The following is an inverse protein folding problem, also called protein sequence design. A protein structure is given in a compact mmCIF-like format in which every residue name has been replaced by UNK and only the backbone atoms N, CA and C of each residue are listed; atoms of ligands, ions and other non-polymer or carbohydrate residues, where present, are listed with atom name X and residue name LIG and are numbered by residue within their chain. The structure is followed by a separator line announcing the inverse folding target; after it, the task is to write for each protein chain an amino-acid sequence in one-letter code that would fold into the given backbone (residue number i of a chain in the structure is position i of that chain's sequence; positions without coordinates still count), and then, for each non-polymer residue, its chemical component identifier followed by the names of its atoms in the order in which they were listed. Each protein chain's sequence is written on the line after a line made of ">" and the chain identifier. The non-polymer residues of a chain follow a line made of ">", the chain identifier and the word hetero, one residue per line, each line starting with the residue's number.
data_IF_663524590776
#
_entry.id   IF_663524590776
#
_cell.length_a   1.000
_cell.length_b   1.000
_cell.length_c   1.000
_cell.angle_alpha   90.00
_cell.angle_beta   90.00
_cell.angle_gamma   90.00
#
_symmetry.space_group_name_H-M   'P 1'
#
loop_
_entity.id
_entity.type
_entity.pdbx_description
1 polymer ?
#
# COMPACT_ATOMS: atom_id res chain seq x y z
N UNK A 1 17.14 -20.51 8.92
CA UNK A 1 15.71 -20.42 9.52
C UNK A 1 15.55 -18.39 9.50
N UNK A 2 16.56 -17.84 9.81
CA UNK A 2 16.57 -16.42 9.44
C UNK A 2 16.45 -15.87 8.12
N UNK A 3 17.32 -16.58 7.29
CA UNK A 3 17.54 -16.02 5.76
C UNK A 3 16.25 -16.30 4.77
N UNK A 4 15.49 -17.22 5.72
CA UNK A 4 14.17 -17.93 4.45
C UNK A 4 13.19 -16.55 5.19
N UNK A 5 12.99 -16.37 6.16
CA UNK A 5 12.18 -15.20 7.01
C UNK A 5 12.39 -14.09 6.14
N UNK A 6 13.39 -13.48 5.86
CA UNK A 6 13.54 -12.26 5.06
C UNK A 6 13.43 -12.24 3.60
N UNK A 7 13.69 -13.65 3.12
CA UNK A 7 13.08 -14.03 1.43
C UNK A 7 11.33 -13.87 1.37
N UNK A 8 10.85 -14.52 2.19
CA UNK A 8 9.53 -14.28 2.44
C UNK A 8 8.87 -12.83 2.61
N UNK A 9 9.96 -12.25 3.83
CA UNK A 9 9.10 -11.00 3.90
C UNK A 9 9.33 -9.55 2.77
N UNK A 10 10.48 -10.27 2.20
CA UNK A 10 10.47 -9.78 0.83
C UNK A 10 9.53 -9.62 0.54
N UNK A 11 9.22 -10.90 -0.36
CA UNK A 11 8.45 -11.11 -1.26
C UNK A 11 6.48 -10.94 -1.22
N UNK A 12 6.41 -11.14 0.11
CA UNK A 12 5.16 -10.11 0.86
C UNK A 12 5.28 -8.94 0.73
N UNK A 13 5.91 -7.96 1.03
CA UNK A 13 5.68 -6.79 0.53
C UNK A 13 5.98 -6.45 -0.87
N UNK A 14 6.60 -7.16 -1.67
CA UNK A 14 6.66 -7.09 -3.25
C UNK A 14 4.98 -7.20 -3.66
N UNK A 15 4.05 -8.11 -2.89
CA UNK A 15 3.33 -8.36 -3.48
C UNK A 15 2.19 -7.62 -2.68
N UNK A 16 2.49 -6.91 -1.45
CA UNK A 16 1.19 -5.63 -1.06
C UNK A 16 1.41 -4.85 -1.79
N UNK A 17 2.85 -4.31 -2.31
CA UNK A 17 2.75 -3.30 -3.06
C UNK A 17 1.86 -3.60 -4.45
N UNK A 18 2.47 -4.61 -5.05
CA UNK A 18 1.45 -4.80 -6.26
C UNK A 18 0.20 -4.88 -6.37
N UNK A 19 -0.55 -5.51 -4.79
CA UNK A 19 -1.85 -5.06 -4.32
C UNK A 19 -2.64 -4.28 -4.65
N UNK A 20 -1.97 -3.27 -3.70
CA UNK A 20 -1.99 -1.51 -3.10
C UNK A 20 -2.30 -0.74 -5.16
N UNK A 21 -1.39 -1.16 -6.23
CA UNK A 21 -0.86 -0.55 -7.15
C UNK A 21 -2.30 -1.02 -8.06
N UNK A 22 -3.07 -2.18 -7.94
CA UNK A 22 -3.94 -3.24 -8.59
C UNK A 22 -4.99 -2.13 -8.29
N UNK A 23 -5.54 -2.30 -7.01
CA UNK A 23 -6.66 -1.05 -6.19
C UNK A 23 -6.37 -0.14 -6.45
N UNK A 24 -5.79 0.97 -6.18
CA UNK A 24 -5.71 1.97 -6.83
C UNK A 24 -5.89 2.50 -8.59
N UNK A 25 -5.32 0.92 -9.07
CA UNK A 25 -5.84 1.18 -10.80
C UNK A 25 -7.42 1.20 -10.39
N UNK A 26 -8.02 0.15 -10.01
CA UNK A 26 -9.23 -0.23 -9.81
C UNK A 26 -10.04 1.21 -9.34
N UNK A 27 -9.69 1.40 -8.48
CA UNK A 27 -10.40 3.03 -8.13
C UNK A 27 -10.35 4.06 -9.20
N UNK A 28 -9.21 4.33 -9.56
CA UNK A 28 -9.18 5.10 -11.02
C UNK A 28 -9.62 4.96 -12.00
N UNK A 29 -10.77 3.58 -12.42
CA UNK A 29 -11.16 3.22 -13.22
C UNK A 29 -12.74 3.78 -12.77
N UNK A 30 -13.39 3.25 -11.61
CA UNK A 30 -14.57 3.55 -11.15
C UNK A 30 -14.94 4.96 -11.34
N UNK A 31 -14.00 5.87 -10.88
CA UNK A 31 -14.04 7.42 -10.71
C UNK A 31 -14.11 8.10 -12.25
N UNK A 32 -12.99 7.28 -12.95
CA UNK A 32 -13.60 7.79 -14.76
C UNK A 32 -14.51 7.37 -14.90
N UNK A 33 -15.11 6.49 -14.76
CA UNK A 33 -17.08 5.92 -15.17
C UNK A 33 -17.38 7.00 -14.55
N UNK A 34 -17.73 6.82 -13.34
CA UNK A 34 -18.60 7.87 -12.61
C UNK A 34 -18.43 9.28 -12.78
N UNK A 35 -17.50 10.12 -13.47
CA UNK A 35 -16.65 11.11 -14.30
C UNK A 35 -17.39 11.38 -15.50
N UNK A 36 -17.21 10.24 -16.85
CA UNK A 36 -17.83 10.09 -17.98
C UNK A 36 -19.54 9.98 -17.87
N UNK A 37 -20.29 9.55 -16.78
CA UNK A 37 -21.99 9.51 -16.49
C UNK A 37 -22.36 10.91 -15.85
N UNK A 38 -21.44 11.60 -15.60
CA UNK A 38 -22.58 13.20 -15.18
C UNK A 38 -22.74 13.98 -16.13
N UNK A 39 -22.91 13.32 -17.13
CA UNK A 39 -23.59 14.13 -18.22
C UNK A 39 -24.91 13.43 -19.10
N UNK A 40 -24.48 12.24 -18.30
CA UNK A 40 -26.26 11.14 -18.85
C UNK A 40 -27.26 11.25 -17.93
N UNK A 41 -27.33 12.12 -16.85
CA UNK A 41 -28.24 12.11 -15.78
C UNK A 41 -28.37 13.67 -16.01
N UNK A 42 -30.30 13.86 -16.18
CA UNK A 42 -30.40 14.55 -16.38
C UNK A 42 -31.84 14.86 -15.17
N UNK A 43 -31.96 16.43 -15.27
CA UNK A 43 -33.29 16.51 -14.15
C UNK A 43 -33.03 15.86 -12.90
N UNK A 44 -34.38 15.49 -12.39
CA UNK A 44 -34.40 14.95 -10.98
C UNK A 44 -33.11 13.91 -10.63
N UNK A 45 -32.96 12.74 -11.91
CA UNK A 45 -31.93 12.03 -11.37
C UNK A 45 -29.90 12.90 -11.48
N UNK A 46 -30.25 13.74 -12.48
CA UNK A 46 -29.07 14.27 -11.67
C UNK A 46 -28.92 14.78 -10.49
N UNK A 47 -29.73 15.09 -9.80
CA UNK A 47 -28.91 15.61 -8.36
C UNK A 47 -28.73 14.46 -7.42
N UNK A 48 -29.52 13.30 -7.63
CA UNK A 48 -29.19 12.03 -6.84
C UNK A 48 -27.79 11.88 -7.55
N UNK A 49 -27.62 11.69 -8.71
CA UNK A 49 -25.86 11.29 -9.31
C UNK A 49 -25.10 11.81 -8.69
N UNK A 50 -25.30 13.84 -8.47
CA UNK A 50 -24.45 14.19 -7.98
C UNK A 50 -24.19 13.88 -6.51
N UNK A 51 -24.96 13.81 -5.66
CA UNK A 51 -24.79 13.52 -4.36
C UNK A 51 -23.55 11.97 -4.37
N UNK A 52 -24.34 10.50 -5.07
CA UNK A 52 -23.73 10.06 -5.13
C UNK A 52 -22.28 10.04 -6.09
N UNK A 53 -21.79 10.56 -6.33
CA UNK A 53 -20.62 10.81 -7.11
C UNK A 53 -19.71 11.82 -6.22
N UNK A 54 -20.52 12.78 -5.34
CA UNK A 54 -19.44 13.29 -4.26
C UNK A 54 -19.40 12.15 -2.80
N UNK A 55 -20.01 11.55 -2.53
CA UNK A 55 -19.52 10.26 -1.86
C UNK A 55 -19.15 9.08 -2.43
N UNK A 56 -19.13 9.32 -3.65
CA UNK A 56 -17.71 8.08 -4.23
C UNK A 56 -16.20 9.01 -4.00
N UNK A 57 -15.91 10.13 -4.53
CA UNK A 57 -15.08 10.80 -4.24
C UNK A 57 -14.63 11.11 -2.73
N UNK A 58 -15.11 11.30 -2.02
CA UNK A 58 -14.98 11.31 -0.31
C UNK A 58 -14.39 9.43 -0.01
N UNK A 59 -14.96 8.69 -0.49
CA UNK A 59 -14.46 7.13 -0.34
C UNK A 59 -13.45 6.73 -0.78
N UNK A 60 -13.14 6.81 -2.12
CA UNK A 60 -12.20 6.97 -3.02
C UNK A 60 -10.70 7.52 -2.55
N UNK A 61 -11.18 8.86 -1.92
CA UNK A 61 -10.00 9.62 -1.32
C UNK A 61 -9.34 8.87 0.17
N UNK A 62 -10.74 8.75 0.91
CA UNK A 62 -10.38 7.40 2.02
C UNK A 62 -9.57 6.65 1.67
N UNK A 63 -9.87 5.62 0.69
CA UNK A 63 -9.29 4.39 0.07
C UNK A 63 -7.67 4.47 -0.52
N UNK A 64 -7.84 5.55 -0.50
CA UNK A 64 -6.54 6.07 -1.71
C UNK A 64 -5.53 6.40 -0.34
N UNK A 65 -6.02 6.91 1.04
CA UNK A 65 -4.85 7.17 1.83
C UNK A 65 -4.84 6.12 2.70
N UNK A 66 -5.75 4.67 3.39
CA UNK A 66 -5.69 3.93 3.80
C UNK A 66 -4.94 3.10 2.93
N UNK A 67 -4.50 3.01 1.51
CA UNK A 67 -3.71 1.70 1.43
C UNK A 67 -2.18 2.76 0.93
N UNK A 68 -2.09 3.78 0.76
CA UNK A 68 -0.84 4.75 1.15
C UNK A 68 0.28 4.46 2.74
N UNK A 69 -0.78 4.60 3.39
CA UNK A 69 -1.01 3.97 5.16
C UNK A 69 -0.55 2.91 5.19
N UNK A 70 -1.16 1.69 4.38
CA UNK A 70 -1.04 0.04 4.65
C UNK A 70 0.25 -0.06 3.66
N UNK A 71 1.05 0.54 2.85
CA UNK A 71 1.99 0.50 1.76
C UNK A 71 3.05 1.06 2.94
N UNK A 72 3.32 2.37 3.54
CA UNK A 72 4.15 2.82 4.36
C UNK A 72 4.72 1.80 5.37
N UNK A 73 3.20 1.12 6.47
CA UNK A 73 3.52 -0.07 7.54
C UNK A 73 4.51 -1.02 6.42
N UNK A 74 4.03 -1.83 5.87
CA UNK A 74 5.17 -2.81 5.31
C UNK A 74 5.99 -2.24 4.44
N UNK A 75 6.29 -1.49 4.51
CA UNK A 75 7.64 -0.57 4.15
C UNK A 75 8.58 -0.61 5.69
N UNK A 76 8.10 -0.31 7.07
CA UNK A 76 8.75 -0.08 7.70
C UNK A 76 8.63 -1.75 8.46
N UNK A 77 7.92 -2.38 8.54
CA UNK A 77 8.07 -3.90 8.66
C UNK A 77 9.40 -4.52 8.12
N UNK A 78 9.89 -4.57 7.09
CA UNK A 78 10.98 -4.84 6.10
C UNK A 78 12.21 -4.53 6.47
N UNK A 79 12.04 -3.03 6.84
CA UNK A 79 13.38 -2.57 7.11
C UNK A 79 14.30 -2.75 8.70
N UNK A 80 13.42 -3.20 9.76
CA UNK A 80 13.60 -3.46 10.70
C UNK A 80 13.91 -4.78 10.68
N UNK A 81 13.81 -6.33 9.62
CA UNK A 81 14.18 -7.18 9.35
C UNK A 81 15.84 -6.78 8.73
N UNK A 82 15.72 -5.98 7.96
CA UNK A 82 17.12 -5.68 7.20
C UNK A 82 18.46 -4.82 8.73
N UNK A 83 17.54 -4.18 9.57
CA UNK A 83 18.40 -3.39 10.28
C UNK A 83 19.12 -4.20 11.37
N UNK A 84 18.12 -5.00 11.56
CA UNK A 84 18.11 -6.62 12.61
C UNK A 84 19.08 -7.38 12.56
N UNK A 85 19.24 -7.60 11.07
CA UNK A 85 20.19 -8.38 10.48
C UNK A 85 21.57 -7.76 10.47
N UNK A 86 21.88 -6.45 10.50
CA UNK A 86 22.98 -5.69 9.91
C UNK A 86 24.14 -5.96 11.59
N UNK A 87 22.66 -5.42 12.54
CA UNK A 87 23.50 -4.93 13.83
C UNK A 87 24.05 -6.79 14.29
N UNK A 88 23.33 -8.18 13.98
CA UNK A 88 23.72 -9.20 14.28
C UNK A 88 25.20 -9.55 14.01
N UNK A 89 25.26 -9.39 12.60
CA UNK A 89 26.36 -9.67 12.13
C UNK A 89 27.71 -8.91 12.30
N UNK A 90 27.34 -7.47 12.76
CA UNK A 90 28.64 -6.78 12.72
C UNK A 90 28.98 -6.80 14.25
N UNK A 91 27.84 -7.12 15.25
CA UNK A 91 28.49 -7.48 16.86
C UNK A 91 29.20 -9.13 16.79
N UNK A 92 28.77 -9.91 16.04
CA UNK A 92 29.12 -11.27 15.70
C UNK A 92 30.71 -11.17 15.00
N UNK A 93 30.74 -10.07 14.19
CA UNK A 93 32.47 -9.79 13.60
C UNK A 93 33.03 -9.28 15.16
N UNK A 94 32.54 -8.34 15.52
CA UNK A 94 33.48 -7.73 16.89
C UNK A 94 33.61 -9.18 17.73
N UNK A 95 33.03 -9.67 18.05
CA UNK A 95 33.11 -10.74 19.25
C UNK A 95 34.52 -11.82 18.47
N UNK A 96 33.96 -12.19 17.43
CA UNK A 96 35.16 -12.81 16.75
C UNK A 96 36.88 -12.16 16.53
N UNK A 97 36.64 -10.90 16.56
CA UNK A 97 37.87 -10.27 16.45
C UNK A 97 38.06 -9.85 17.57
N UNK A 98 37.54 -9.86 18.68
CA UNK A 98 37.96 -9.90 20.18
C UNK A 98 38.83 -11.06 20.82
N UNK A 99 38.42 -12.24 20.35
CA UNK A 99 38.91 -13.58 20.56
C UNK A 99 40.17 -13.95 20.00
N UNK A 100 40.72 -13.47 18.94
CA UNK A 100 42.41 -13.39 18.73
C UNK A 100 43.18 -12.58 19.02
#
# INVERSE_FOLDING_TARGET
>A
MVAVDKEVAVKAQSHMADVVASVKGILSKITDRVDSSKGSFQGEAAGAFQTAAQSWDDEAQRLNKALDEFQEKVGQGTNVFEHTDIASKDDFTKALTNLG
#
